data_IF_471323109806
#
_entry.id   IF_471323109806
#
_cell.length_a   1.000
_cell.length_b   1.000
_cell.length_c   1.000
_cell.angle_alpha   90.00
_cell.angle_beta   90.00
_cell.angle_gamma   90.00
#
_symmetry.space_group_name_H-M   'P 1'
#
loop_
_entity.id
_entity.type
_entity.pdbx_description
1 polymer ?
#
# COMPACT_ATOMS: atom_id res chain seq x y z
N UNK A 1 -3.86 -16.98 -3.57
CA UNK A 1 -3.94 -15.50 -4.01
C UNK A 1 -2.51 -15.58 -3.19
N UNK A 2 -1.66 -14.74 -4.20
CA UNK A 2 0.29 -14.98 -3.59
C UNK A 2 0.19 -13.47 -3.42
N UNK A 3 0.89 -12.83 -3.10
CA UNK A 3 1.51 -11.89 -2.60
C UNK A 3 1.96 -10.76 -3.77
N UNK A 4 0.86 -10.63 -4.76
CA UNK A 4 0.61 -9.90 -5.75
C UNK A 4 0.39 -8.62 -6.01
N UNK A 5 1.05 -7.29 -5.96
CA UNK A 5 1.18 -6.20 -6.71
C UNK A 5 1.11 -4.97 -5.77
N UNK A 6 0.57 -5.45 -4.03
CA UNK A 6 0.16 -4.15 -2.99
C UNK A 6 0.63 -4.86 -1.96
N UNK A 7 1.86 -4.91 -1.54
CA UNK A 7 3.00 -4.13 -0.07
C UNK A 7 3.13 -3.24 -0.28
N UNK A 8 2.25 -2.06 0.07
CA UNK A 8 2.27 -0.48 0.14
C UNK A 8 3.35 -0.44 1.43
N UNK A 9 3.90 0.30 1.47
CA UNK A 9 4.30 1.24 3.27
C UNK A 9 3.15 1.41 3.78
N UNK A 10 1.54 1.67 3.65
CA UNK A 10 0.59 1.99 4.02
C UNK A 10 -0.38 0.51 4.59
N UNK A 11 -0.29 -0.13 3.29
CA UNK A 11 -0.53 -1.86 3.42
C UNK A 11 0.18 -2.23 4.72
N UNK A 12 1.40 -2.37 5.24
CA UNK A 12 1.76 -2.68 6.01
C UNK A 12 2.00 -2.06 7.40
N UNK A 13 1.82 -0.89 7.20
CA UNK A 13 1.46 0.34 8.76
C UNK A 13 -0.08 -0.14 9.12
N UNK A 14 -1.23 -0.68 8.27
CA UNK A 14 -2.44 -0.74 8.45
C UNK A 14 -2.86 -2.06 9.02
N UNK A 15 -2.21 -3.15 7.99
CA UNK A 15 -2.42 -4.40 8.28
C UNK A 15 -1.25 -5.41 8.51
N UNK A 16 -0.33 -5.01 9.86
CA UNK A 16 0.82 -5.74 9.96
C UNK A 16 0.54 -6.91 10.06
N UNK A 17 -0.53 -7.50 10.66
CA UNK A 17 -1.05 -8.59 11.10
C UNK A 17 -0.79 -9.59 9.89
N UNK A 18 -2.04 -8.80 9.41
CA UNK A 18 -2.58 -10.07 7.96
C UNK A 18 -0.98 -9.96 7.16
N UNK A 19 -0.44 -8.88 6.73
CA UNK A 19 0.86 -9.09 6.07
C UNK A 19 2.00 -10.31 6.84
N UNK A 20 1.89 -10.34 8.20
CA UNK A 20 2.56 -11.50 8.85
C UNK A 20 2.26 -12.52 8.59
N UNK A 21 1.06 -12.78 8.72
CA UNK A 21 0.58 -13.96 8.16
C UNK A 21 0.63 -14.29 6.84
N UNK A 22 0.39 -13.44 5.76
CA UNK A 22 0.74 -13.82 4.36
C UNK A 22 2.32 -14.40 4.36
N UNK A 23 3.10 -13.53 4.72
CA UNK A 23 4.57 -13.99 4.85
C UNK A 23 4.70 -15.25 5.56
N UNK A 24 4.60 -15.27 6.51
CA UNK A 24 4.55 -16.74 7.33
C UNK A 24 4.39 -18.29 6.87
N UNK A 25 2.89 -17.70 5.47
CA UNK A 25 2.39 -18.59 4.73
C UNK A 25 3.56 -18.93 3.74
N UNK A 26 4.03 -18.04 3.12
CA UNK A 26 4.57 -18.00 2.11
C UNK A 26 6.11 -18.73 2.50
N UNK A 27 6.60 -18.55 3.90
CA UNK A 27 7.79 -19.19 4.34
C UNK A 27 7.34 -20.59 4.30
N UNK A 28 6.46 -20.98 4.75
CA UNK A 28 5.82 -22.23 5.15
C UNK A 28 5.86 -23.02 4.15
N UNK A 29 5.29 -22.33 2.43
CA UNK A 29 5.57 -22.84 1.60
C UNK A 29 6.66 -23.22 0.66
N UNK A 30 8.21 -22.64 1.29
CA UNK A 30 9.04 -22.68 0.64
C UNK A 30 9.54 -23.12 1.53
N UNK A 31 10.10 -24.49 1.29
CA UNK A 31 10.74 -25.40 2.17
C UNK A 31 11.58 -25.96 2.32
N UNK A 32 12.04 -26.55 3.71
CA UNK A 32 13.93 -26.71 3.82
C UNK A 32 14.25 -26.88 2.31
N UNK A 33 14.00 -28.37 1.40
CA UNK A 33 14.41 -28.44 0.38
C UNK A 33 14.61 -27.72 -0.64
N UNK A 34 13.34 -26.72 -0.74
CA UNK A 34 13.40 -25.66 -1.63
C UNK A 34 14.27 -24.71 -1.32
N UNK A 35 14.52 -24.55 0.00
CA UNK A 35 15.94 -23.41 0.15
C UNK A 35 17.29 -23.98 0.13
N UNK A 36 17.74 -25.28 0.54
CA UNK A 36 18.69 -26.31 -0.29
C UNK A 36 18.91 -26.04 -1.84
N UNK A 37 17.86 -26.13 -2.71
CA UNK A 37 17.79 -25.82 -3.83
C UNK A 37 18.74 -24.33 -3.88
N UNK A 38 17.90 -23.56 -3.41
CA UNK A 38 18.27 -22.02 -3.59
C UNK A 38 20.13 -21.78 -3.22
N UNK A 39 20.18 -22.41 -2.32
CA UNK A 39 21.71 -22.90 -1.92
C UNK A 39 22.72 -23.28 -2.98
N UNK A 40 22.53 -24.32 -3.57
CA UNK A 40 23.34 -24.80 -4.61
C UNK A 40 22.95 -24.24 -5.66
N UNK A 41 22.17 -23.56 -6.07
CA UNK A 41 22.27 -22.69 -7.02
C UNK A 41 23.04 -21.00 -7.11
N UNK A 42 23.48 -21.09 -5.51
CA UNK A 42 24.37 -19.55 -5.37
C UNK A 42 25.53 -20.08 -5.26
N UNK A 43 26.56 -19.00 -6.03
CA UNK A 43 28.01 -18.82 -5.47
C UNK A 43 28.34 -17.42 -5.45
N UNK A 44 29.32 -16.86 -5.08
CA UNK A 44 29.48 -15.42 -4.81
C UNK A 44 29.24 -14.56 -5.73
N UNK A 45 29.03 -14.60 -6.87
CA UNK A 45 28.84 -13.89 -8.43
C UNK A 45 27.02 -14.08 -8.89
N UNK A 46 26.37 -15.46 -8.96
CA UNK A 46 25.25 -16.02 -8.96
C UNK A 46 24.32 -15.98 -8.20
N UNK A 47 23.42 -15.71 -8.00
CA UNK A 47 22.14 -15.73 -6.98
C UNK A 47 20.86 -16.61 -7.51
N UNK A 48 20.32 -17.47 -7.20
CA UNK A 48 18.97 -17.90 -7.57
C UNK A 48 18.11 -17.54 -8.38
N UNK A 49 17.86 -16.09 -8.20
CA UNK A 49 16.96 -14.90 -9.01
C UNK A 49 18.22 -14.72 -9.82
N UNK A 50 19.04 -14.64 -10.58
CA UNK A 50 19.74 -14.96 -11.51
C UNK A 50 19.70 -15.65 -12.47
N UNK A 51 19.90 -17.22 -11.83
CA UNK A 51 19.52 -18.04 -12.88
C UNK A 51 18.08 -18.35 -12.90
N UNK A 52 17.25 -17.91 -11.89
CA UNK A 52 14.97 -17.89 -12.36
C UNK A 52 15.22 -16.61 -13.83
N UNK A 53 15.62 -15.61 -13.59
CA UNK A 53 15.91 -14.75 -14.77
C UNK A 53 16.01 -15.20 -15.79
N UNK A 54 17.24 -15.90 -15.93
CA UNK A 54 18.13 -16.34 -17.13
C UNK A 54 17.13 -17.45 -17.31
N UNK A 55 16.71 -18.48 -16.67
CA UNK A 55 15.51 -19.56 -17.24
C UNK A 55 14.33 -18.93 -17.81
N UNK A 56 13.66 -17.48 -17.21
CA UNK A 56 12.32 -17.01 -18.11
C UNK A 56 12.53 -15.93 -19.08
N UNK A 57 13.79 -15.48 -19.45
CA UNK A 57 14.24 -14.58 -20.02
C UNK A 57 14.69 -15.27 -21.79
N UNK A 58 15.63 -16.24 -21.16
CA UNK A 58 16.42 -16.75 -22.00
C UNK A 58 16.34 -17.89 -22.69
N UNK A 59 15.84 -18.91 -21.49
CA UNK A 59 15.62 -19.88 -22.23
C UNK A 59 14.19 -20.55 -22.11
N UNK A 60 13.45 -20.34 -21.58
CA UNK A 60 11.66 -20.45 -21.55
C UNK A 60 11.28 -20.41 -22.76
N UNK A 61 11.87 -19.01 -23.35
CA UNK A 61 11.06 -18.68 -24.55
C UNK A 61 11.58 -19.38 -25.84
N UNK A 62 13.30 -19.64 -25.97
CA UNK A 62 13.25 -20.29 -26.82
C UNK A 62 13.00 -21.81 -26.88
N UNK A 63 12.75 -22.21 -25.87
CA UNK A 63 12.53 -23.81 -25.75
C UNK A 63 10.90 -24.13 -26.01
N UNK A 64 10.08 -23.25 -25.65
CA UNK A 64 8.47 -23.28 -26.48
C UNK A 64 8.84 -22.87 -27.72
N UNK A 65 9.59 -22.47 -28.54
CA UNK A 65 9.72 -22.10 -29.81
C UNK A 65 10.14 -23.38 -30.59
N UNK A 66 10.94 -23.53 -30.05
CA UNK A 66 11.83 -25.07 -30.18
C UNK A 66 10.41 -26.04 -30.35
N UNK A 67 10.07 -26.21 -29.10
CA UNK A 67 8.77 -27.33 -28.91
C UNK A 67 7.45 -27.10 -30.39
N UNK A 68 7.24 -25.75 -30.45
CA UNK A 68 6.21 -26.04 -31.49
C UNK A 68 7.20 -25.86 -32.98
N UNK A 69 8.45 -25.85 -33.28
CA UNK A 69 9.03 -26.32 -34.36
C UNK A 69 9.09 -27.86 -34.32
N UNK A 70 8.81 -28.49 -33.47
CA UNK A 70 9.32 -30.25 -33.32
C UNK A 70 8.24 -30.15 -34.21
N UNK A 71 7.02 -29.46 -34.15
CA UNK A 71 5.39 -30.07 -34.64
C UNK A 71 5.00 -29.46 -35.83
N UNK A 72 6.20 -28.56 -36.75
CA UNK A 72 5.99 -27.74 -37.66
C UNK A 72 6.18 -28.55 -38.98
N UNK A 73 4.90 -28.75 -39.99
CA UNK A 73 4.81 -29.64 -41.01
C UNK A 73 5.78 -28.85 -42.18
N UNK A 74 6.00 -27.60 -42.17
CA UNK A 74 6.82 -27.23 -42.92
C UNK A 74 8.40 -27.08 -42.27
N UNK A 75 8.62 -26.73 -41.23
CA UNK A 75 9.58 -27.61 -41.20
C UNK A 75 10.82 -28.71 -41.43
N UNK A 76 9.65 -29.60 -41.38
CA UNK A 76 9.70 -31.32 -41.83
C UNK A 76 10.15 -31.16 -43.15
N UNK A 77 9.19 -30.33 -43.68
CA UNK A 77 9.35 -30.51 -45.08
C UNK A 77 10.57 -29.97 -45.95
N UNK A 78 10.93 -28.78 -45.24
CA UNK A 78 12.08 -28.51 -45.16
C UNK A 78 13.34 -29.41 -45.32
N UNK A 79 13.68 -30.30 -43.86
CA UNK A 79 14.39 -30.86 -43.83
C UNK A 79 14.11 -32.34 -45.09
N UNK A 80 13.60 -32.84 -45.21
CA UNK A 80 12.57 -33.77 -46.27
C UNK A 80 13.34 -33.10 -47.98
N UNK A 81 12.92 -32.08 -47.96
CA UNK A 81 13.71 -31.29 -49.08
C UNK A 81 14.90 -30.94 -49.15
N UNK A 82 16.14 -30.53 -48.46
CA UNK A 82 16.85 -29.79 -48.39
C UNK A 82 18.18 -30.89 -47.63
N UNK A 83 17.53 -31.49 -47.20
CA UNK A 83 19.25 -32.49 -46.49
C UNK A 83 18.62 -33.97 -46.91
N UNK A 84 17.20 -34.29 -48.00
CA UNK A 84 16.90 -35.56 -48.58
C UNK A 84 17.07 -36.82 -47.70
N UNK A 85 16.36 -36.19 -46.56
CA UNK A 85 15.46 -36.96 -45.58
C UNK A 85 14.63 -37.98 -45.73
N UNK A 86 13.96 -39.19 -45.61
CA UNK A 86 12.79 -39.98 -45.86
C UNK A 86 11.51 -39.18 -44.67
N UNK A 87 10.43 -39.82 -44.81
CA UNK A 87 9.50 -38.80 -43.74
C UNK A 87 9.80 -38.95 -42.06
N UNK A 88 10.23 -40.82 -42.05
CA UNK A 88 10.55 -40.50 -40.79
C UNK A 88 11.97 -40.90 -40.16
N UNK A 89 12.71 -40.10 -41.40
CA UNK A 89 14.09 -39.74 -40.97
C UNK A 89 14.14 -38.30 -40.76
N UNK A 90 13.49 -37.48 -41.32
CA UNK A 90 13.27 -36.06 -41.03
C UNK A 90 12.68 -36.26 -39.74
N UNK A 91 11.32 -36.71 -38.98
CA UNK A 91 11.05 -36.28 -37.67
C UNK A 91 12.42 -36.76 -37.18
N UNK A 92 13.24 -37.81 -37.10
CA UNK A 92 14.35 -38.04 -35.97
C UNK A 92 15.13 -36.92 -35.96
N UNK A 93 15.58 -36.43 -37.80
CA UNK A 93 16.67 -35.37 -37.31
C UNK A 93 15.75 -34.23 -36.58
N UNK A 94 14.90 -33.86 -37.28
CA UNK A 94 14.28 -32.94 -36.37
C UNK A 94 13.82 -32.88 -35.14
N UNK A 95 14.10 -33.94 -34.10
CA UNK A 95 14.13 -34.18 -32.62
C UNK A 95 15.21 -34.29 -32.38
N UNK A 96 16.33 -34.24 -32.84
CA UNK A 96 18.04 -34.60 -33.01
C UNK A 96 18.41 -32.70 -32.38
N UNK A 97 18.06 -32.54 -33.86
CA UNK A 97 18.49 -30.92 -33.96
C UNK A 97 17.68 -29.73 -32.80
N UNK A 98 16.97 -30.15 -32.30
CA UNK A 98 15.90 -29.54 -31.52
C UNK A 98 16.60 -29.73 -30.19
N UNK A 99 16.87 -30.72 -29.62
CA UNK A 99 17.61 -31.38 -28.25
C UNK A 99 19.04 -31.04 -28.35
N UNK A 100 19.95 -30.95 -29.52
CA UNK A 100 21.13 -30.17 -29.60
C UNK A 100 20.83 -28.81 -29.44
N UNK A 101 19.51 -27.95 -29.74
CA UNK A 101 19.86 -26.57 -30.09
C UNK A 101 19.68 -26.08 -28.25
N UNK A 102 18.48 -27.00 -27.66
CA UNK A 102 18.43 -26.53 -26.22
C UNK A 102 19.29 -26.81 -24.89
N UNK A 103 20.04 -28.03 -25.86
CA UNK A 103 21.39 -28.23 -24.82
C UNK A 103 22.31 -27.30 -25.00
N UNK A 104 22.95 -26.81 -26.14
CA UNK A 104 23.56 -25.48 -26.48
C UNK A 104 23.26 -24.40 -26.33
N UNK A 105 21.94 -24.02 -25.73
CA UNK A 105 21.25 -22.88 -25.15
C UNK A 105 21.43 -23.04 -23.83
N UNK A 106 21.03 -23.88 -23.36
CA UNK A 106 21.50 -24.39 -21.73
C UNK A 106 23.16 -24.23 -21.27
N UNK A 107 24.02 -24.30 -22.12
CA UNK A 107 25.28 -24.19 -21.92
C UNK A 107 26.07 -23.38 -22.07
N UNK A 108 24.89 -22.30 -23.04
CA UNK A 108 25.65 -21.34 -23.02
C UNK A 108 25.06 -19.71 -22.09
N UNK A 109 24.48 -20.43 -21.68
CA UNK A 109 23.39 -19.75 -20.22
C UNK A 109 24.12 -19.87 -19.10
N UNK A 110 24.63 -21.66 -19.09
CA UNK A 110 25.42 -21.79 -17.57
C UNK A 110 26.34 -21.46 -17.73
N UNK A 111 27.73 -21.23 -18.56
CA UNK A 111 28.73 -20.33 -19.15
C UNK A 111 28.84 -19.29 -18.78
N UNK A 112 27.83 -18.31 -18.69
CA UNK A 112 27.82 -17.05 -18.84
C UNK A 112 27.37 -16.93 -17.42
N UNK A 113 26.40 -17.75 -16.61
CA UNK A 113 25.94 -17.60 -15.48
C UNK A 113 27.26 -17.82 -13.86
N UNK A 114 28.21 -19.19 -14.71
CA UNK A 114 28.93 -19.64 -14.08
C UNK A 114 30.24 -19.91 -14.77
N UNK A 115 30.59 -18.74 -14.74
CA UNK A 115 31.92 -18.57 -15.27
C UNK A 115 33.22 -19.47 -14.85
N UNK A 116 34.05 -19.96 -15.47
CA UNK A 116 35.30 -20.79 -14.99
C UNK A 116 36.44 -19.70 -14.14
N UNK A 117 36.24 -20.57 -12.98
CA UNK A 117 37.61 -19.86 -12.26
C UNK A 117 38.90 -21.20 -12.25
N UNK A 118 39.88 -20.84 -12.01
CA UNK A 118 41.06 -21.40 -12.24
C UNK A 118 41.34 -22.83 -13.56
N UNK A 119 40.16 -22.39 -14.19
CA UNK A 119 39.89 -23.26 -15.47
C UNK A 119 38.94 -24.23 -15.23
N UNK A 120 38.44 -24.47 -13.97
CA UNK A 120 37.63 -25.20 -14.23
C UNK A 120 35.91 -24.49 -13.21
N UNK A 121 34.99 -25.30 -14.05
CA UNK A 121 33.83 -25.28 -13.66
C UNK A 121 33.55 -24.91 -12.02
N UNK A 122 32.70 -24.57 -11.28
CA UNK A 122 31.90 -24.33 -10.27
C UNK A 122 30.61 -25.85 -10.04
N UNK A 123 31.01 -26.49 -8.61
CA UNK A 123 29.69 -27.45 -9.27
C UNK A 123 28.50 -27.66 -9.12
N UNK A 124 28.09 -25.98 -8.75
CA UNK A 124 26.73 -25.37 -8.67
C UNK A 124 26.48 -25.54 -10.27
N UNK A 125 27.07 -25.09 -11.06
CA UNK A 125 27.20 -25.35 -12.81
C UNK A 125 26.34 -26.69 -13.35
N UNK A 126 26.88 -27.58 -12.81
CA UNK A 126 25.90 -29.00 -12.80
C UNK A 126 24.52 -29.29 -11.94
N UNK A 127 24.93 -29.25 -11.08
CA UNK A 127 23.26 -28.75 -10.33
C UNK A 127 22.27 -27.91 -11.08
N UNK A 128 22.61 -26.51 -11.18
CA UNK A 128 22.12 -25.83 -12.23
C UNK A 128 21.39 -26.34 -13.46
N UNK A 129 22.46 -26.76 -13.78
CA UNK A 129 22.30 -27.94 -14.96
C UNK A 129 21.14 -29.29 -15.54
N UNK A 130 21.27 -29.72 -13.65
CA UNK A 130 20.40 -31.00 -13.42
C UNK A 130 18.81 -30.10 -13.74
N UNK A 131 18.95 -28.66 -12.46
CA UNK A 131 17.67 -28.02 -12.13
C UNK A 131 17.04 -27.80 -13.29
N UNK A 132 17.53 -26.69 -14.40
CA UNK A 132 17.20 -26.24 -15.47
C UNK A 132 16.84 -27.39 -16.69
N UNK A 133 17.15 -28.52 -16.27
CA UNK A 133 17.08 -29.80 -17.77
C UNK A 133 15.33 -30.37 -16.70
N UNK A 134 14.71 -29.95 -15.61
CA UNK A 134 13.21 -30.62 -15.52
C UNK A 134 12.38 -29.74 -16.30
N UNK A 135 11.17 -30.73 -15.72
CA UNK A 135 9.60 -29.81 -16.52
C UNK A 135 9.41 -28.73 -16.34
N UNK A 136 9.28 -27.62 -17.23
CA UNK A 136 8.62 -26.39 -16.93
C UNK A 136 7.84 -26.04 -16.12
N UNK A 137 7.08 -27.05 -16.07
CA UNK A 137 6.05 -27.24 -14.78
C UNK A 137 6.49 -27.23 -13.56
N UNK A 138 7.89 -27.72 -13.67
CA UNK A 138 8.34 -27.96 -12.14
C UNK A 138 9.01 -26.53 -11.71
N UNK A 139 9.73 -26.21 -12.71
CA UNK A 139 10.82 -25.26 -12.23
C UNK A 139 9.71 -24.00 -12.63
N UNK A 140 8.45 -23.51 -13.32
CA UNK A 140 7.77 -22.49 -12.58
C UNK A 140 6.99 -22.53 -11.51
N UNK A 141 6.85 -23.79 -11.18
CA UNK A 141 6.16 -24.05 -9.61
C UNK A 141 7.19 -24.15 -8.28
N UNK A 142 8.44 -23.83 -8.86
CA UNK A 142 9.52 -23.78 -7.68
C UNK A 142 9.82 -22.23 -7.46
N UNK A 143 9.54 -21.55 -9.03
CA UNK A 143 9.51 -20.00 -9.61
C UNK A 143 8.86 -19.39 -8.24
N UNK A 144 7.75 -19.53 -8.55
CA UNK A 144 6.29 -18.89 -7.91
C UNK A 144 7.00 -19.08 -6.54
N UNK A 145 6.88 -20.26 -5.74
CA UNK A 145 7.31 -20.28 -4.04
C UNK A 145 8.33 -19.09 -3.82
N UNK A 146 9.77 -19.53 -4.77
CA UNK A 146 11.00 -18.78 -4.58
C UNK A 146 10.46 -17.09 -4.48
N UNK A 147 9.75 -16.46 -5.83
CA UNK A 147 9.39 -15.11 -5.67
C UNK A 147 8.57 -14.85 -4.51
N UNK A 148 7.31 -15.41 -4.09
CA UNK A 148 6.96 -15.39 -2.74
C UNK A 148 7.36 -15.31 -1.67
N UNK A 149 8.37 -16.00 -1.53
CA UNK A 149 9.24 -16.42 0.17
C UNK A 149 10.53 -14.65 -0.03
N UNK A 150 10.84 -14.55 -1.09
CA UNK A 150 11.78 -13.67 -0.86
C UNK A 150 11.22 -12.37 -1.07
N UNK A 151 10.05 -12.17 -1.48
CA UNK A 151 9.39 -10.86 -1.52
C UNK A 151 8.91 -10.67 0.46
N UNK A 152 8.30 -12.02 1.01
CA UNK A 152 7.95 -11.69 2.25
C UNK A 152 9.12 -11.38 3.07
N UNK A 153 10.50 -12.05 2.99
CA UNK A 153 11.53 -11.76 3.46
C UNK A 153 12.08 -10.07 3.16
N UNK A 154 12.51 -9.96 2.29
CA UNK A 154 12.90 -8.76 1.88
C UNK A 154 12.00 -7.42 2.43
N UNK A 155 10.44 -7.73 2.66
CA UNK A 155 9.59 -6.87 2.56
C UNK A 155 9.66 -6.64 4.02
N UNK A 156 9.81 -8.19 4.85
CA UNK A 156 9.78 -7.65 6.44
C UNK A 156 11.29 -7.30 7.05
N UNK A 157 12.10 -7.48 6.24
CA UNK A 157 13.61 -6.18 6.79
C UNK A 157 13.09 -4.83 6.22
N UNK A 158 12.69 -4.47 4.96
CA UNK A 158 12.69 -3.25 5.18
C UNK A 158 11.62 -2.40 5.50
N UNK A 159 10.40 -3.28 6.07
CA UNK A 159 9.87 -2.54 7.24
C UNK A 159 9.51 -2.83 8.66
N UNK A 160 11.07 -3.71 9.04
CA UNK A 160 11.17 -4.01 10.52
C UNK A 160 9.91 -4.80 10.96
N UNK A 161 9.17 -5.90 10.27
CA UNK A 161 8.32 -6.92 10.93
C UNK A 161 8.77 -8.33 11.44
N UNK A 162 8.68 -8.55 12.31
CA UNK A 162 8.90 -10.07 13.03
C UNK A 162 8.43 -10.79 12.17
N UNK A 163 9.10 -11.83 11.59
CA UNK A 163 8.77 -13.16 11.12
C UNK A 163 8.38 -14.60 11.87
N UNK A 164 7.70 -15.29 11.89
CA UNK A 164 7.95 -16.86 12.52
C UNK A 164 8.33 -17.89 11.28
N UNK A 165 9.52 -18.33 11.02
CA UNK A 165 9.33 -18.91 10.12
C UNK A 165 9.17 -20.44 10.98
N UNK A 166 8.33 -20.92 10.14
CA UNK A 166 7.83 -22.60 10.53
C UNK A 166 8.68 -23.61 10.71
N UNK A 167 9.98 -23.35 9.28
CA UNK A 167 10.53 -24.56 9.36
C UNK A 167 12.25 -24.24 10.26
N UNK A 168 12.11 -23.09 10.64
CA UNK A 168 13.14 -23.14 12.12
C UNK A 168 13.27 -23.91 13.41
N UNK A 169 14.02 -24.10 14.20
CA UNK A 169 13.94 -24.63 15.30
C UNK A 169 13.01 -24.28 16.37
N UNK A 170 12.38 -25.32 17.21
CA UNK A 170 11.16 -24.90 18.14
C UNK A 170 12.07 -23.79 18.75
N UNK A 171 12.89 -23.84 19.61
CA UNK A 171 13.54 -22.84 20.22
C UNK A 171 13.78 -21.07 19.51
N UNK A 172 14.20 -21.16 18.35
CA UNK A 172 14.23 -19.85 17.58
C UNK A 172 11.99 -19.46 17.33
N UNK A 173 11.28 -20.37 17.11
CA UNK A 173 9.96 -19.72 16.81
C UNK A 173 9.62 -19.29 18.16
N UNK A 174 9.75 -19.71 19.23
CA UNK A 174 9.63 -19.68 20.48
C UNK A 174 9.95 -18.32 21.17
N UNK A 175 11.07 -18.08 20.61
CA UNK A 175 12.20 -16.52 20.97
C UNK A 175 11.40 -15.69 19.80
N UNK A 176 10.61 -16.22 18.50
CA UNK A 176 10.40 -15.49 17.83
C UNK A 176 8.73 -14.43 18.33
N UNK A 177 8.21 -15.72 18.58
CA UNK A 177 6.66 -15.61 19.19
C UNK A 177 6.83 -14.58 20.16
N UNK A 178 7.51 -15.17 20.95
CA UNK A 178 7.63 -13.80 22.18
C UNK A 178 8.22 -12.67 21.86
N UNK A 179 8.82 -12.34 21.17
CA UNK A 179 9.47 -11.24 20.35
C UNK A 179 7.93 -10.44 19.64
N UNK A 180 7.40 -10.99 19.09
CA UNK A 180 5.77 -10.62 18.30
C UNK A 180 4.80 -10.36 19.11
N UNK A 181 5.01 -10.93 20.45
CA UNK A 181 4.29 -10.56 21.54
C UNK A 181 4.74 -9.72 22.11
N UNK A 182 5.87 -8.97 22.17
CA UNK A 182 6.06 -7.99 23.33
C UNK A 182 5.81 -6.66 22.04
N UNK A 183 6.12 -6.87 20.48
CA UNK A 183 5.78 -6.12 19.73
C UNK A 183 4.83 -5.80 19.52
N UNK A 184 3.85 -6.34 19.71
CA UNK A 184 2.43 -6.00 20.00
C UNK A 184 1.67 -5.78 20.95
N UNK A 185 2.71 -5.94 22.34
CA UNK A 185 1.92 -5.14 23.57
C UNK A 185 2.09 -3.51 23.77
N UNK A 186 3.57 -3.14 23.25
CA UNK A 186 4.17 -1.95 22.87
C UNK A 186 3.35 -1.56 22.05
N UNK A 187 3.08 -1.97 20.53
CA UNK A 187 2.45 -0.99 19.60
C UNK A 187 0.81 -0.53 20.17
N UNK A 188 0.30 -1.37 21.19
CA UNK A 188 -0.97 -1.60 21.37
C UNK A 188 -0.66 -0.21 22.60
N UNK A 189 0.17 -0.16 23.10
CA UNK A 189 0.47 0.89 24.67
C UNK A 189 0.56 2.45 24.16
N UNK A 190 1.85 2.24 23.44
CA UNK A 190 2.05 3.26 22.33
C UNK A 190 0.84 4.18 21.07
N UNK A 191 0.21 2.94 20.93
CA UNK A 191 -0.85 3.45 20.11
C UNK A 191 -2.25 4.21 20.64
N UNK A 192 -2.46 3.48 22.42
CA UNK A 192 -3.53 4.10 23.46
C UNK A 192 -2.67 5.43 24.29
N UNK A 193 -1.69 5.34 24.40
CA UNK A 193 -0.74 6.81 25.13
C UNK A 193 -0.83 7.97 23.86
N UNK A 194 -0.70 7.42 22.79
CA UNK A 194 -1.41 8.73 21.36
C UNK A 194 -2.84 9.62 21.22
N UNK A 195 -3.48 7.85 21.34
CA UNK A 195 -4.96 8.22 21.06
C UNK A 195 -5.14 9.21 22.14
N UNK A 196 -4.84 9.00 23.60
CA UNK A 196 -5.04 9.75 24.94
C UNK A 196 -4.52 11.41 24.75
N UNK A 197 -3.21 11.75 24.56
CA UNK A 197 -2.28 12.69 23.84
C UNK A 197 -3.16 13.47 22.75
N UNK A 198 -3.90 12.64 21.58
CA UNK A 198 -4.76 13.36 20.48
C UNK A 198 -5.86 13.82 21.45
N UNK A 199 -6.12 12.83 22.23
CA UNK A 199 -7.48 13.23 22.84
C UNK A 199 -7.44 14.47 23.62
N UNK A 200 -6.80 14.37 24.86
CA UNK A 200 -6.42 15.78 25.36
C UNK A 200 -6.37 17.18 24.72
N UNK A 201 -5.25 17.14 23.59
CA UNK A 201 -5.30 17.87 22.26
C UNK A 201 -6.23 18.23 21.85
N UNK A 202 -7.17 17.51 21.25
CA UNK A 202 -8.36 18.16 21.02
C UNK A 202 -9.75 18.68 21.53
N UNK A 203 -9.70 17.86 23.07
CA UNK A 203 -10.09 18.63 23.77
C UNK A 203 -9.62 20.08 24.45
N UNK A 204 -8.16 20.30 24.58
CA UNK A 204 -8.11 21.89 24.78
C UNK A 204 -8.01 22.62 23.87
N UNK A 205 -8.11 22.30 22.26
CA UNK A 205 -8.41 22.91 21.34
C UNK A 205 -9.90 23.68 21.32
N UNK A 206 -10.65 22.30 21.54
CA UNK A 206 -12.38 22.70 21.49
C UNK A 206 -12.75 23.29 22.69
N UNK A 207 -12.14 23.12 23.89
CA UNK A 207 -12.64 23.73 24.73
C UNK A 207 -12.06 24.94 25.44
N UNK A 208 -10.88 25.63 24.49
CA UNK A 208 -10.58 26.63 24.73
C UNK A 208 -11.54 28.19 24.40
N UNK A 209 -12.43 29.09 24.95
CA UNK A 209 -13.03 29.76 25.01
C UNK A 209 -12.83 31.14 23.80
N UNK A 210 -11.56 30.91 23.26
CA UNK A 210 -10.89 32.26 22.62
C UNK A 210 -11.28 30.85 21.12
N UNK A 211 -11.27 29.91 21.47
CA UNK A 211 -11.22 29.09 19.67
C UNK A 211 -12.43 29.31 18.90
N UNK A 212 -11.96 29.88 17.88
CA UNK A 212 -13.62 29.82 16.88
C UNK A 212 -13.90 28.37 16.62
N UNK A 213 -12.43 27.41 16.91
CA UNK A 213 -12.71 26.10 16.23
C UNK A 213 -13.64 24.88 17.35
N UNK A 214 -13.75 25.41 18.16
CA UNK A 214 -14.29 24.59 19.18
C UNK A 214 -15.98 24.65 19.34
N UNK A 215 -16.63 26.09 18.75
CA UNK A 215 -17.63 26.39 18.40
C UNK A 215 -18.17 26.30 17.23
N UNK A 216 -17.12 25.95 15.98
CA UNK A 216 -17.58 25.53 14.72
C UNK A 216 -17.77 24.13 14.52
N UNK A 217 -17.28 23.27 15.45
CA UNK A 217 -17.02 21.76 15.38
C UNK A 217 -18.58 21.57 16.56
N UNK A 218 -18.56 22.07 17.53
CA UNK A 218 -19.56 21.52 18.49
C UNK A 218 -21.36 22.04 17.78
N UNK A 219 -21.21 22.79 16.36
CA UNK A 219 -22.18 23.11 15.57
C UNK A 219 -22.26 22.20 14.28
N UNK A 220 -21.45 21.27 14.45
CA UNK A 220 -21.34 20.28 13.18
C UNK A 220 -20.75 20.92 11.15
N UNK A 221 -19.89 22.20 11.46
CA UNK A 221 -19.95 23.12 10.44
C UNK A 221 -18.69 22.80 9.99
N UNK A 222 -19.01 22.61 8.26
CA UNK A 222 -17.70 22.17 7.12
C UNK A 222 -16.61 23.20 7.57
N UNK A 223 -15.56 23.23 8.19
CA UNK A 223 -14.72 24.40 7.56
C UNK A 223 -14.47 25.10 6.61
N UNK A 224 -14.59 24.48 5.18
CA UNK A 224 -13.98 24.53 3.67
C UNK A 224 -15.23 25.38 3.72
N UNK A 225 -16.58 25.06 3.98
CA UNK A 225 -17.57 25.81 3.78
C UNK A 225 -17.78 27.11 4.38
N UNK A 226 -16.88 27.11 5.61
CA UNK A 226 -16.94 28.23 6.12
C UNK A 226 -15.77 29.41 5.78
N UNK A 227 -14.71 28.70 5.72
CA UNK A 227 -13.81 29.70 5.67
C UNK A 227 -13.62 29.99 3.42
N UNK A 228 -14.66 29.19 2.69
CA UNK A 228 -15.00 29.66 1.28
C UNK A 228 -16.05 31.13 1.68
N UNK A 229 -16.68 30.76 2.02
CA UNK A 229 -18.26 31.99 3.05
C UNK A 229 -17.19 33.32 3.11
N UNK A 230 -16.14 33.13 3.74
CA UNK A 230 -15.36 34.23 4.22
C UNK A 230 -14.37 34.72 2.82
N UNK A 231 -14.00 34.03 2.21
CA UNK A 231 -13.23 34.76 1.03
C UNK A 231 -13.82 35.07 -0.06
N UNK A 232 -15.07 34.39 -0.25
CA UNK A 232 -15.91 35.54 -0.90
C UNK A 232 -16.91 36.36 -0.45
N UNK A 233 -16.96 36.64 1.18
CA UNK A 233 -17.15 38.29 1.41
C UNK A 233 -15.74 39.11 1.40
N UNK A 234 -14.40 38.80 1.61
CA UNK A 234 -13.60 39.29 1.30
C UNK A 234 -13.09 39.69 0.47
N UNK A 235 -13.18 39.40 -0.64
CA UNK A 235 -13.42 39.69 -1.94
C UNK A 235 -14.72 40.39 -2.26
N UNK A 236 -15.73 40.45 -2.34
CA UNK A 236 -16.62 41.74 -2.14
C UNK A 236 -16.24 43.04 -1.63
N UNK A 237 -15.95 42.79 -0.45
CA UNK A 237 -15.37 43.51 0.45
C UNK A 237 -14.24 44.22 0.11
N UNK A 238 -13.26 43.66 -0.63
CA UNK A 238 -11.72 44.27 -1.50
C UNK A 238 -12.61 45.08 -2.64
N UNK A 239 -13.49 44.53 -3.19
CA UNK A 239 -14.21 45.19 -4.71
C UNK A 239 -14.94 46.50 -4.25
N UNK A 240 -15.38 46.90 -2.71
CA UNK A 240 -16.21 47.89 -2.70
C UNK A 240 -15.30 49.57 -2.66
N UNK A 241 -15.96 50.78 -2.85
CA UNK A 241 -15.29 52.11 -3.14
C UNK A 241 -14.72 52.32 -1.58
N UNK A 242 -13.92 52.99 -1.22
CA UNK A 242 -13.30 53.70 -0.06
C UNK A 242 -14.30 54.14 1.03
N UNK A 243 -15.43 54.93 0.29
CA UNK A 243 -16.53 55.40 0.78
C UNK A 243 -17.76 54.22 1.37
N UNK A 244 -17.57 53.26 0.22
CA UNK A 244 -18.50 52.15 0.89
C UNK A 244 -18.15 50.98 1.89
N UNK A 245 -16.72 51.22 2.01
CA UNK A 245 -15.74 50.21 2.76
C UNK A 245 -16.14 50.78 4.46
N UNK A 246 -16.59 52.00 4.46
CA UNK A 246 -16.79 52.57 5.20
C UNK A 246 -18.38 52.65 6.41
N UNK A 247 -19.12 52.16 5.53
CA UNK A 247 -20.89 52.08 5.35
C UNK A 247 -20.50 51.31 6.10
N UNK A 248 -20.93 51.13 7.46
CA UNK A 248 -22.17 49.44 7.69
C UNK A 248 -22.64 48.89 7.61
N UNK A 249 -23.76 49.54 7.17
CA UNK A 249 -25.19 48.94 6.09
C UNK A 249 -24.93 48.27 4.91
N UNK A 250 -23.84 48.79 4.28
CA UNK A 250 -23.51 48.53 3.01
C UNK A 250 -22.58 47.28 3.15
N UNK A 251 -21.75 46.68 4.19
CA UNK A 251 -21.17 45.99 4.65
C UNK A 251 -22.07 44.63 5.30
N UNK A 252 -22.68 45.08 6.06
CA UNK A 252 -23.73 44.04 6.90
C UNK A 252 -24.58 43.44 5.66
N UNK A 253 -25.45 44.60 4.72
CA UNK A 253 -25.95 43.69 3.36
C UNK A 253 -25.55 42.49 2.75
N UNK A 254 -23.89 42.96 2.80
CA UNK A 254 -22.85 42.34 1.75
C UNK A 254 -22.92 40.75 2.65
N UNK A 255 -22.78 40.86 3.84
CA UNK A 255 -22.94 39.63 4.67
C UNK A 255 -23.82 38.73 4.42
N UNK A 256 -25.32 39.67 4.69
CA UNK A 256 -25.95 39.10 4.73
C UNK A 256 -26.28 37.99 3.61
N UNK A 257 -26.05 38.70 2.30
CA UNK A 257 -26.38 38.05 0.69
C UNK A 257 -25.28 36.75 0.59
N UNK A 258 -24.06 37.25 1.12
CA UNK A 258 -22.98 36.06 0.99
C UNK A 258 -23.28 34.75 1.93
N UNK A 259 -23.78 34.98 3.43
CA UNK A 259 -24.71 33.95 4.28
C UNK A 259 -25.37 33.42 4.04
N UNK A 260 -26.39 34.24 3.66
CA UNK A 260 -27.74 33.90 3.25
C UNK A 260 -28.10 31.95 3.01
N UNK A 261 -28.06 31.84 1.80
CA UNK A 261 -27.75 29.90 1.79
C UNK A 261 -27.62 29.35 2.56
N UNK A 262 -25.63 30.13 3.44
CA UNK A 262 -25.68 29.07 4.28
C UNK A 262 -26.06 29.01 5.77
N UNK A 263 -27.06 30.12 5.70
CA UNK A 263 -27.42 30.09 7.26
C UNK A 263 -29.18 29.53 7.08
N UNK A 264 -29.62 29.73 5.94
CA UNK A 264 -31.12 29.09 5.80
C UNK A 264 -31.03 27.44 5.87
N UNK A 265 -29.87 26.79 5.25
CA UNK A 265 -29.35 25.42 5.21
C UNK A 265 -29.31 24.92 7.08
N UNK A 266 -28.46 25.82 7.27
CA UNK A 266 -28.13 25.01 9.15
C UNK A 266 -29.10 25.34 9.87
N UNK A 267 -29.81 25.90 9.72
CA UNK A 267 -31.53 26.61 9.98
C UNK A 267 -32.38 25.28 9.91
N UNK A 268 -32.40 25.20 8.75
CA UNK A 268 -33.23 24.35 7.98
C UNK A 268 -32.86 22.86 8.92
N UNK A 269 -31.30 22.46 8.90
CA UNK A 269 -30.44 21.46 9.31
C UNK A 269 -31.12 21.18 10.75
N UNK A 270 -30.88 22.31 12.18
CA UNK A 270 -31.07 22.32 13.59
C UNK A 270 -32.61 22.15 13.68
N UNK A 271 -33.30 22.71 12.57
CA UNK A 271 -34.98 22.58 12.81
C UNK A 271 -35.22 20.97 13.05
N UNK A 272 -34.84 20.37 11.71
CA UNK A 272 -35.02 18.76 11.60
C UNK A 272 -34.84 18.09 12.84
N UNK A 273 -33.34 18.21 13.43
CA UNK A 273 -33.01 18.15 14.43
C UNK A 273 -33.43 18.02 15.63
N UNK A 274 -34.07 18.93 15.89
CA UNK A 274 -34.57 19.21 17.35
C UNK A 274 -36.09 19.16 17.60
N UNK A 275 -36.62 18.92 16.47
CA UNK A 275 -37.76 18.72 16.29
C UNK A 275 -38.89 19.91 16.64
N UNK A 276 -38.02 21.36 16.51
CA UNK A 276 -38.29 22.66 17.16
C UNK A 276 -39.32 23.06 17.03
N UNK A 277 -40.76 23.34 17.02
CA UNK A 277 -41.80 23.89 16.24
C UNK A 277 -42.06 25.12 16.96
N UNK A 278 -41.32 25.29 17.94
CA UNK A 278 -41.80 26.83 18.56
C UNK A 278 -40.94 28.17 17.40
N UNK A 279 -41.64 29.09 17.82
CA UNK A 279 -40.90 30.33 17.11
C UNK A 279 -39.66 31.24 17.54
N UNK A 280 -40.02 30.71 18.90
CA UNK A 280 -38.41 31.26 20.01
C UNK A 280 -37.11 30.53 19.79
N UNK A 281 -37.45 29.23 19.78
CA UNK A 281 -36.20 28.42 19.18
C UNK A 281 -36.05 28.79 17.96
N UNK A 282 -36.64 29.04 17.27
CA UNK A 282 -36.11 29.12 15.68
C UNK A 282 -35.12 30.28 15.33
N UNK A 283 -35.74 31.72 16.22
CA UNK A 283 -35.25 32.58 16.32
C UNK A 283 -33.92 32.72 16.85
N UNK A 284 -33.57 31.61 18.35
CA UNK A 284 -32.60 31.55 18.65
C UNK A 284 -31.24 31.11 18.25
N UNK A 285 -31.91 30.28 17.35
CA UNK A 285 -30.87 29.16 16.43
C UNK A 285 -30.38 30.26 15.04
N UNK A 286 -31.65 30.91 14.46
CA UNK A 286 -31.16 32.27 13.29
C UNK A 286 -29.70 32.90 13.88
N UNK A 287 -30.19 33.76 15.53
CA UNK A 287 -29.20 34.51 16.21
C UNK A 287 -28.30 33.72 16.65
N UNK A 288 -27.81 32.44 17.08
CA UNK A 288 -26.80 31.68 17.29
C UNK A 288 -26.02 31.39 16.13
N UNK A 289 -26.37 31.38 14.79
CA UNK A 289 -26.19 31.09 13.70
C UNK A 289 -25.16 32.58 13.18
N UNK A 290 -26.13 33.48 13.33
CA UNK A 290 -25.77 34.70 12.56
C UNK A 290 -24.36 35.46 13.51
N UNK A 291 -24.28 35.30 14.86
CA UNK A 291 -23.45 35.47 16.05
C UNK A 291 -21.96 35.17 15.85
N UNK A 292 -22.20 33.86 15.57
CA UNK A 292 -21.13 33.12 15.06
C UNK A 292 -20.50 33.37 13.87
N UNK A 293 -20.98 33.27 12.94
CA UNK A 293 -20.72 33.78 11.60
C UNK A 293 -20.07 35.44 11.82
N UNK A 294 -20.26 36.17 12.15
CA UNK A 294 -19.88 37.84 12.31
C UNK A 294 -18.46 37.66 13.21
N UNK A 295 -18.61 36.43 14.32
CA UNK A 295 -17.11 36.71 14.65
C UNK A 295 -16.19 35.93 13.86
N UNK A 296 -16.43 35.43 12.96
CA UNK A 296 -15.42 34.61 12.20
C UNK A 296 -15.20 35.58 10.83
N UNK A 297 -16.13 36.24 10.56
CA UNK A 297 -16.08 37.22 9.13
C UNK A 297 -14.99 38.90 9.79
N UNK A 298 -15.25 38.89 11.24
CA UNK A 298 -14.60 40.04 11.63
C UNK A 298 -13.75 39.97 12.12
N UNK A 299 -13.06 38.79 11.90
CA UNK A 299 -11.57 38.24 12.68
C UNK A 299 -10.51 38.94 11.85
N UNK A 300 -9.36 40.25 12.57
CA UNK A 300 -8.52 40.32 11.97
C UNK A 300 -7.61 39.26 11.16
N UNK A 301 -6.49 40.03 10.39
CA UNK A 301 -5.72 39.28 9.88
C UNK A 301 -4.65 37.95 11.47
N UNK A 302 -4.59 38.30 11.90
CA UNK A 302 -3.98 37.50 13.14
C UNK A 302 -4.77 36.33 13.57
N UNK A 303 -5.76 36.57 14.19
CA UNK A 303 -6.76 35.84 14.49
C UNK A 303 -7.03 34.82 13.37
N UNK A 304 -7.13 35.55 12.21
CA UNK A 304 -8.00 34.59 10.93
C UNK A 304 -6.49 33.69 11.16
N UNK A 305 -5.37 33.61 11.11
CA UNK A 305 -4.10 33.18 10.62
C UNK A 305 -3.80 31.75 11.71
N UNK A 306 -4.25 32.31 12.75
CA UNK A 306 -4.49 31.48 14.45
C UNK A 306 -5.22 30.27 13.93
N UNK A 307 -6.93 30.72 13.88
CA UNK A 307 -7.88 29.75 13.51
C UNK A 307 -7.63 29.12 11.86
N UNK A 308 -6.75 29.43 11.34
CA UNK A 308 -6.14 28.36 10.39
C UNK A 308 -5.19 27.57 10.78
N UNK A 309 -4.20 27.89 11.55
CA UNK A 309 -3.65 26.80 12.27
C UNK A 309 -4.64 26.23 13.25
N UNK A 310 -5.49 26.32 13.55
CA UNK A 310 -5.94 25.25 14.74
C UNK A 310 -6.95 24.59 13.90
N UNK A 311 -7.44 24.79 13.04
CA UNK A 311 -8.36 24.29 11.83
C UNK A 311 -7.32 23.27 11.57
N UNK A 312 -5.90 23.25 11.07
CA UNK A 312 -5.10 22.92 10.40
C UNK A 312 -5.04 21.25 11.29
N UNK A 313 -4.65 21.99 12.41
CA UNK A 313 -4.49 21.16 13.62
C UNK A 313 -5.37 20.46 14.04
N UNK A 314 -6.33 20.81 14.01
CA UNK A 314 -7.94 19.64 14.36
C UNK A 314 -8.06 18.55 13.38
N UNK A 315 -7.42 18.71 12.58
CA UNK A 315 -8.33 18.36 11.25
C UNK A 315 -7.06 17.14 11.02
N UNK A 316 -5.65 17.58 11.87
CA UNK A 316 -4.44 16.14 10.93
C UNK A 316 -4.66 15.43 12.37
N UNK A 317 -4.74 16.02 13.68
CA UNK A 317 -5.45 15.32 14.68
C UNK A 317 -6.69 14.24 15.02
N UNK A 318 -7.49 14.45 14.42
CA UNK A 318 -8.68 13.63 13.84
C UNK A 318 -8.52 12.66 13.27
N UNK A 319 -7.16 13.01 11.96
CA UNK A 319 -7.25 12.21 10.95
C UNK A 319 -6.76 11.30 11.82
N UNK A 320 -5.53 11.30 11.80
CA UNK A 320 -4.56 10.68 13.17
C UNK A 320 -5.00 10.11 13.94
N UNK A 321 -6.27 10.17 14.64
CA UNK A 321 -6.71 9.06 15.35
C UNK A 321 -7.73 8.72 14.92
N UNK A 322 -8.06 8.60 13.95
CA UNK A 322 -9.38 7.90 13.01
C UNK A 322 -7.95 6.52 11.97
N UNK A 323 -7.08 7.04 11.74
CA UNK A 323 -6.23 5.86 11.58
C UNK A 323 -5.66 4.97 12.72
N UNK A 324 -5.35 5.49 13.91
CA UNK A 324 -5.17 4.75 14.76
C UNK A 324 -6.20 3.75 15.01
N UNK A 325 -7.46 4.13 14.95
CA UNK A 325 -8.79 3.43 15.47
C UNK A 325 -8.78 2.48 14.42
N UNK A 326 -8.41 2.78 12.68
CA UNK A 326 -8.25 1.93 12.33
C UNK A 326 -7.73 0.57 12.13
N UNK A 327 -6.01 1.12 12.55
CA UNK A 327 -5.39 0.07 12.89
C UNK A 327 -5.71 -1.01 13.88
N UNK A 328 -6.34 -0.68 14.82
CA UNK A 328 -6.58 -1.09 16.24
C UNK A 328 -7.89 -2.26 15.80
N UNK A 329 -8.93 -1.38 15.30
CA UNK A 329 -9.97 -2.35 14.41
C UNK A 329 -9.27 -3.63 13.60
N UNK A 330 -8.71 -3.33 12.71
CA UNK A 330 -8.13 -4.41 11.72
C UNK A 330 -7.40 -5.59 12.31
N UNK A 331 -6.65 -5.01 13.46
CA UNK A 331 -5.92 -5.93 14.51
C UNK A 331 -7.01 -7.00 15.12
N UNK A 332 -7.96 -6.72 15.84
CA UNK A 332 -8.55 -7.04 16.57
C UNK A 332 -9.97 -8.28 15.72
N UNK A 333 -9.65 -7.21 14.48
CA UNK A 333 -10.87 -8.19 13.31
C UNK A 333 -10.07 -9.47 13.12
N UNK A 334 -8.75 -9.19 12.97
CA UNK A 334 -8.05 -10.28 12.55
C UNK A 334 -7.59 -11.71 13.48
N UNK A 335 -7.47 -11.28 14.78
CA UNK A 335 -7.48 -12.12 15.81
C UNK A 335 -8.95 -12.65 16.40
N UNK A 336 -9.68 -11.82 16.15
CA UNK A 336 -11.59 -12.79 15.86
C UNK A 336 -11.19 -13.92 15.48
N UNK A 337 -11.19 -13.39 14.02
CA UNK A 337 -10.72 -14.51 12.94
C UNK A 337 -10.34 -15.88 13.52
N UNK A 338 -9.29 -15.88 13.69
CA UNK A 338 -8.64 -16.59 14.18
C UNK A 338 -8.73 -17.75 15.95
N UNK A 339 -9.04 -17.22 16.19
CA UNK A 339 -9.88 -18.01 17.75
C UNK A 339 -11.26 -18.75 16.98
#
# INVERSE_FOLDING_TARGET
MGIANHVSEEFIKTERETFRAEATSALRQFTPEDREKAANLETEHTTTDDVLRAWTEQIQPIHSDLEQTRTDTKFKKTLIRTLGFGDSDADKAADYLIDERKRSLLNEVLSNLYPKENGEFPPQRDYAATFLSQADTDIESYFSRYIDYIRAVQASVKYNVILCDPHASWLERQRTAIQINKERQRTEQDEDERLEEIEQQLEKLLKDPESLVGQIVSKEWNFITVLDLRAKYQKHVDALSKEDLKNPNKRLKLFERVTQSFRDREAEKLIGAHKTQSLKALRKINEDIYDLLLEIFDLDNTKRNRLLLDIQRHTRLTQERDLILLIQRNRQQFLAERD
#
